data_IF_341542721911
#
_entry.id   IF_341542721911
#
_cell.length_a   1.000
_cell.length_b   1.000
_cell.length_c   1.000
_cell.angle_alpha   90.00
_cell.angle_beta   90.00
_cell.angle_gamma   90.00
#
_symmetry.space_group_name_H-M   'P 1'
#
loop_
_entity.id
_entity.type
_entity.pdbx_description
1 polymer ?
#
# COMPACT_ATOMS: atom_id res chain seq x y z
N UNK A 1 -30.25 29.18 16.82
CA UNK A 1 -29.34 30.52 16.23
C UNK A 1 -30.27 31.18 15.60
N UNK A 2 -30.89 32.42 15.33
CA UNK A 2 -31.67 33.18 14.28
C UNK A 2 -29.81 33.75 13.55
N UNK A 3 -29.53 33.05 12.23
CA UNK A 3 -28.72 33.95 11.88
C UNK A 3 -29.13 34.81 10.42
N UNK A 4 -28.68 35.74 10.86
CA UNK A 4 -28.77 36.69 9.24
C UNK A 4 -28.61 36.16 7.72
N UNK A 5 -28.61 36.80 6.71
CA UNK A 5 -28.55 36.08 5.83
C UNK A 5 -27.14 35.79 4.99
N UNK A 6 -26.55 36.57 5.42
CA UNK A 6 -24.59 36.65 5.46
C UNK A 6 -24.16 35.67 6.22
N UNK A 7 -24.38 35.32 7.25
CA UNK A 7 -24.36 34.47 8.06
C UNK A 7 -24.72 32.90 7.79
N UNK A 8 -25.75 32.72 6.83
CA UNK A 8 -26.48 31.88 6.71
C UNK A 8 -25.87 31.59 5.35
N UNK A 9 -25.41 32.44 4.55
CA UNK A 9 -24.43 31.94 3.05
C UNK A 9 -22.77 31.70 3.75
N UNK A 10 -22.68 32.19 4.71
CA UNK A 10 -21.41 31.71 4.99
C UNK A 10 -21.46 30.61 5.71
N UNK A 11 -22.71 29.93 6.53
CA UNK A 11 -22.16 29.37 6.79
C UNK A 11 -22.65 27.58 6.01
N UNK A 12 -23.37 28.21 4.97
CA UNK A 12 -23.80 27.15 3.74
C UNK A 12 -22.25 26.81 3.05
N UNK A 13 -21.52 27.66 2.59
CA UNK A 13 -20.23 27.84 1.89
C UNK A 13 -19.53 26.61 2.75
N UNK A 14 -19.33 27.27 4.10
CA UNK A 14 -19.03 25.96 5.36
C UNK A 14 -18.82 24.57 5.02
N UNK A 15 -20.26 24.62 4.82
CA UNK A 15 -20.84 23.09 4.83
C UNK A 15 -20.19 22.05 3.43
N UNK A 16 -20.51 23.39 2.39
CA UNK A 16 -20.11 22.49 1.04
C UNK A 16 -18.64 21.65 1.18
N UNK A 17 -17.51 23.07 1.70
CA UNK A 17 -16.67 22.56 1.92
C UNK A 17 -16.08 21.48 2.09
N UNK A 18 -16.88 21.27 3.47
CA UNK A 18 -16.53 19.98 4.29
C UNK A 18 -17.18 19.03 3.63
N UNK A 19 -18.36 19.05 3.28
CA UNK A 19 -18.71 17.92 2.02
C UNK A 19 -17.49 17.50 1.24
N UNK A 20 -17.26 18.25 0.52
CA UNK A 20 -15.96 18.11 -0.71
C UNK A 20 -14.62 17.31 0.07
N UNK A 21 -14.20 17.91 1.33
CA UNK A 21 -13.21 17.16 2.01
C UNK A 21 -13.27 15.79 2.32
N UNK A 22 -14.58 15.72 2.71
CA UNK A 22 -15.15 14.27 3.50
C UNK A 22 -15.32 13.25 1.82
N UNK A 23 -15.66 13.97 0.88
CA UNK A 23 -15.80 13.18 -0.58
C UNK A 23 -14.22 12.87 -0.73
N UNK A 24 -13.32 13.93 -0.79
CA UNK A 24 -12.01 13.74 -1.15
C UNK A 24 -11.41 12.45 -0.02
N UNK A 25 -11.70 12.46 1.24
CA UNK A 25 -10.78 11.65 2.17
C UNK A 25 -11.67 9.78 2.22
N UNK A 26 -13.11 10.09 1.49
CA UNK A 26 -13.74 8.88 0.87
C UNK A 26 -12.97 8.22 -0.17
N UNK A 27 -12.72 9.45 -1.27
CA UNK A 27 -11.92 8.35 -2.59
C UNK A 27 -10.28 8.18 -2.04
N UNK A 28 -9.91 9.02 -0.92
CA UNK A 28 -8.89 8.26 -0.42
C UNK A 28 -8.40 7.00 0.44
N UNK A 29 -9.78 6.52 0.91
CA UNK A 29 -9.92 5.69 1.90
C UNK A 29 -10.20 4.28 0.82
N UNK A 30 -10.66 4.68 -0.30
CA UNK A 30 -11.00 3.71 -1.47
C UNK A 30 -9.81 3.68 -2.45
N UNK A 31 -9.12 4.26 -2.57
CA UNK A 31 -7.34 4.38 -3.14
C UNK A 31 -6.65 3.98 -2.26
N UNK A 32 -6.58 3.90 -0.67
CA UNK A 32 -6.11 3.11 -0.03
C UNK A 32 -5.93 1.89 -0.05
N UNK A 33 -4.85 1.22 -1.01
CA UNK A 33 -4.74 -0.09 -1.45
C UNK A 33 -3.64 -0.21 0.27
N UNK A 34 -3.96 -1.58 0.66
CA UNK A 34 -3.50 -1.72 2.00
C UNK A 34 -2.09 -2.25 1.17
N UNK A 35 -0.75 -1.72 1.62
CA UNK A 35 0.57 -1.85 1.59
C UNK A 35 0.95 -3.68 1.98
N UNK A 36 0.60 -4.18 1.15
CA UNK A 36 0.73 -5.29 2.04
C UNK A 36 2.13 -6.15 0.98
N UNK A 37 3.41 -6.12 1.39
CA UNK A 37 4.58 -6.12 0.64
C UNK A 37 4.09 -7.52 0.00
N UNK A 38 5.22 -7.74 -1.10
CA UNK A 38 4.95 -9.23 -1.92
C UNK A 38 5.06 -10.78 -0.92
N UNK A 39 6.83 -10.00 0.20
CA UNK A 39 6.87 -10.84 1.45
C UNK A 39 7.38 -10.14 2.20
N UNK A 40 6.65 -10.79 3.45
CA UNK A 40 6.39 -10.58 4.58
C UNK A 40 7.64 -11.19 5.42
N UNK A 41 8.81 -10.07 5.15
CA UNK A 41 9.95 -10.92 6.05
C UNK A 41 9.19 -10.63 7.60
N UNK A 42 10.34 -11.48 8.62
CA UNK A 42 10.41 -11.25 9.92
C UNK A 42 11.26 -9.48 10.46
N UNK A 43 11.04 -9.33 11.56
CA UNK A 43 11.30 -8.12 11.77
C UNK A 43 13.25 -8.08 12.02
N UNK A 44 13.46 -8.82 12.32
CA UNK A 44 15.02 -9.33 12.49
C UNK A 44 15.58 -9.29 11.17
N UNK A 45 14.92 -10.24 10.35
CA UNK A 45 15.57 -10.65 8.49
C UNK A 45 15.27 -8.85 8.12
N UNK A 46 14.37 -7.96 8.27
CA UNK A 46 14.22 -6.67 7.30
C UNK A 46 15.70 -6.08 7.94
N UNK A 47 15.29 -5.96 9.36
CA UNK A 47 16.91 -5.19 9.84
C UNK A 47 18.23 -5.48 9.78
N UNK A 48 18.04 -7.35 8.95
CA UNK A 48 19.55 -7.52 8.75
C UNK A 48 19.67 -7.56 7.07
N UNK A 49 18.65 -7.34 6.54
CA UNK A 49 18.67 -6.67 5.09
C UNK A 49 18.63 -5.15 5.12
N UNK A 50 18.04 -4.13 5.85
CA UNK A 50 18.60 -2.98 6.08
C UNK A 50 20.28 -2.68 6.21
N UNK A 51 20.59 -3.34 6.80
CA UNK A 51 22.25 -3.16 7.34
C UNK A 51 23.35 -3.63 6.27
N UNK A 52 22.72 -5.01 5.25
CA UNK A 52 23.53 -5.38 4.49
C UNK A 52 23.21 -3.97 3.25
N UNK A 53 21.94 -3.71 3.32
CA UNK A 53 22.07 -2.83 2.12
C UNK A 53 23.03 -1.46 2.03
N UNK A 54 22.92 -1.01 3.63
CA UNK A 54 23.95 0.16 3.47
C UNK A 54 25.49 -0.36 3.82
N UNK A 55 25.82 -1.81 3.59
CA UNK A 55 27.20 -2.43 3.82
C UNK A 55 27.71 -2.06 2.16
N UNK A 56 26.47 -3.03 1.54
CA UNK A 56 26.71 -3.61 -0.18
C UNK A 56 26.26 -3.04 -0.84
N UNK A 57 25.30 -2.01 -0.60
CA UNK A 57 24.36 -1.47 -1.78
C UNK A 57 22.89 -1.90 -1.90
N UNK A 58 22.07 -1.26 -2.07
CA UNK A 58 20.79 -1.85 -2.15
C UNK A 58 20.88 -2.76 -3.80
N UNK A 59 20.76 -2.35 -4.85
CA UNK A 59 20.98 -3.15 -5.80
C UNK A 59 21.40 -4.65 -5.59
N UNK A 60 22.83 -4.93 -5.35
CA UNK A 60 23.69 -5.91 -5.10
C UNK A 60 22.36 -7.07 -3.54
N UNK A 61 22.02 -6.47 -2.72
CA UNK A 61 21.33 -7.05 -2.07
C UNK A 61 20.19 -7.65 -2.39
N UNK A 62 19.31 -6.51 -2.83
CA UNK A 62 18.55 -6.87 -4.16
C UNK A 62 18.56 -8.24 -5.31
N UNK A 63 19.86 -8.16 -6.04
CA UNK A 63 19.81 -8.99 -6.20
C UNK A 63 20.06 -10.49 -5.74
N UNK A 64 20.53 -10.62 -4.56
CA UNK A 64 21.23 -11.99 -4.74
C UNK A 64 19.95 -12.37 -3.65
N UNK A 65 19.16 -11.55 -3.11
CA UNK A 65 17.67 -11.94 -2.76
C UNK A 65 16.79 -12.62 -3.45
N UNK A 66 16.69 -12.55 -4.71
CA UNK A 66 15.67 -12.52 -5.78
C UNK A 66 16.58 -13.72 -6.20
N UNK A 67 18.10 -13.94 -6.23
CA UNK A 67 18.30 -15.41 -7.04
C UNK A 67 18.12 -16.49 -5.88
N UNK A 68 18.03 -16.45 -4.72
CA UNK A 68 17.55 -16.85 -3.61
C UNK A 68 16.62 -17.74 -3.24
N UNK A 69 15.95 -16.47 -4.35
CA UNK A 69 14.00 -17.13 -3.88
C UNK A 69 13.62 -17.79 -5.28
N UNK A 70 14.40 -17.23 -5.73
CA UNK A 70 14.25 -18.12 -7.31
C UNK A 70 15.03 -19.56 -7.49
N UNK A 71 15.96 -19.86 -6.83
CA UNK A 71 16.22 -20.91 -6.43
C UNK A 71 15.34 -22.18 -5.38
N UNK A 72 14.86 -21.06 -4.50
CA UNK A 72 13.96 -21.75 -3.67
C UNK A 72 12.69 -22.30 -4.18
N UNK A 73 12.23 -21.22 -5.27
CA UNK A 73 10.91 -22.15 -6.01
C UNK A 73 11.47 -22.68 -6.89
N UNK A 74 12.75 -22.85 -8.30
CA UNK A 74 12.78 -23.84 -8.71
C UNK A 74 12.70 -25.24 -7.85
N UNK A 75 13.08 -25.70 -6.57
CA UNK A 75 12.95 -26.84 -5.91
C UNK A 75 11.43 -27.19 -5.17
N UNK A 76 10.15 -25.83 -5.51
CA UNK A 76 8.85 -26.08 -5.38
C UNK A 76 8.37 -26.93 -6.43
N UNK A 77 7.60 -28.17 -6.60
CA UNK A 77 6.91 -28.70 -7.07
C UNK A 77 5.69 -27.41 -8.10
N UNK A 78 6.15 -27.43 -8.68
CA UNK A 78 4.84 -26.35 -10.11
C UNK A 78 3.89 -27.02 -9.90
N UNK A 79 2.87 -26.85 -8.88
CA UNK A 79 1.35 -27.42 -8.91
C UNK A 79 1.08 -26.07 -9.45
N UNK A 80 0.98 -25.95 -10.81
CA UNK A 80 0.04 -25.23 -12.07
C UNK A 80 -1.65 -25.76 -10.87
N UNK A 81 -2.25 -24.87 -10.17
CA UNK A 81 -3.09 -25.29 -10.29
C UNK A 81 -3.76 -24.24 -11.40
N UNK A 82 -4.44 -25.14 -13.04
CA UNK A 82 -4.91 -24.76 -13.35
C UNK A 82 -6.67 -23.97 -12.75
N UNK A 83 -6.05 -22.86 -12.95
CA UNK A 83 -7.22 -21.92 -13.00
C UNK A 83 -8.43 -22.40 -13.86
N UNK A 84 -8.93 -23.40 -13.49
CA UNK A 84 -10.44 -23.55 -14.39
C UNK A 84 -11.26 -22.35 -14.58
N UNK A 85 -11.01 -21.97 -16.03
CA UNK A 85 -12.09 -21.16 -16.32
C UNK A 85 -13.40 -21.06 -15.96
N UNK A 86 -14.25 -19.98 -14.53
CA UNK A 86 -15.48 -19.83 -14.47
C UNK A 86 -15.82 -18.56 -14.61
N UNK A 87 -16.66 -18.88 -16.29
CA UNK A 87 -17.85 -18.20 -16.72
C UNK A 87 -18.09 -16.62 -16.08
#
# INVERSE_FOLDING_TARGET
MKLSAEEKKTLSSAIDKLNEGLDEIIALYNEAEEDRPFIQFEPVVMESIEKAKETFGEEEISRRINTIIKEVFSFLPTTEKSTEESE
#
